data_IF_738099350830
#
_entry.id   IF_738099350830
#
_cell.length_a   1.000
_cell.length_b   1.000
_cell.length_c   1.000
_cell.angle_alpha   90.00
_cell.angle_beta   90.00
_cell.angle_gamma   90.00
#
_symmetry.space_group_name_H-M   'P 1'
#
loop_
_entity.id
_entity.type
_entity.pdbx_description
1 polymer ?
#
# COMPACT_ATOMS: atom_id res chain seq x y z
N UNK A 1 -16.02 -1.90 9.17
CA UNK A 1 -14.44 -2.09 9.81
C UNK A 1 -13.61 -3.00 9.22
N UNK A 2 -12.74 -2.67 8.63
CA UNK A 2 -11.63 -4.13 8.63
C UNK A 2 -10.19 -3.09 8.96
N UNK A 3 -9.64 -3.80 10.11
CA UNK A 3 -8.15 -3.41 10.23
C UNK A 3 -7.43 -4.38 9.15
N UNK A 4 -6.69 -3.56 8.54
CA UNK A 4 -6.04 -4.08 7.25
C UNK A 4 -4.60 -3.71 7.50
N UNK A 5 -3.48 -4.66 6.16
CA UNK A 5 -2.40 -4.13 5.93
C UNK A 5 -2.34 -4.41 4.38
N UNK A 6 -2.19 -3.74 4.02
CA UNK A 6 -2.15 -3.69 2.28
C UNK A 6 -1.45 -3.14 1.39
N UNK A 7 -1.18 -3.85 0.48
CA UNK A 7 0.42 -3.47 -0.34
C UNK A 7 -0.19 -3.09 -2.01
N UNK A 8 0.21 -1.85 -2.21
CA UNK A 8 -0.07 -1.41 -3.93
C UNK A 8 1.29 -2.10 -4.51
N UNK A 9 0.63 -2.87 -5.79
CA UNK A 9 1.65 -3.30 -6.83
C UNK A 9 1.88 -2.97 -8.13
N UNK A 10 2.88 -2.76 -8.93
CA UNK A 10 2.80 -2.62 -10.51
C UNK A 10 3.18 -3.92 -10.69
N UNK A 11 2.42 -4.75 -12.09
CA UNK A 11 3.31 -5.81 -12.58
C UNK A 11 4.02 -4.91 -13.92
N UNK A 12 5.03 -5.74 -14.07
CA UNK A 12 6.42 -5.45 -14.64
C UNK A 12 6.15 -6.88 -15.79
N UNK A 13 5.78 -6.83 -16.61
CA UNK A 13 5.52 -8.36 -17.43
C UNK A 13 4.86 -9.31 -16.89
N UNK A 14 6.19 -10.14 -15.99
CA UNK A 14 5.81 -11.49 -15.46
C UNK A 14 5.68 -11.29 -13.92
N UNK A 15 6.44 -9.77 -13.21
CA UNK A 15 6.93 -9.60 -11.98
C UNK A 15 6.05 -8.52 -11.58
N UNK A 16 5.71 -8.90 -10.05
CA UNK A 16 4.58 -7.36 -8.91
C UNK A 16 5.96 -7.18 -8.50
N UNK A 17 6.23 -5.82 -9.00
CA UNK A 17 7.04 -5.14 -8.12
C UNK A 17 5.85 -4.13 -7.02
N UNK A 18 6.85 -3.94 -5.82
CA UNK A 18 6.34 -3.97 -4.43
C UNK A 18 6.09 -2.27 -4.86
N UNK A 19 5.46 -1.51 -4.54
CA UNK A 19 5.07 0.20 -4.83
C UNK A 19 4.74 1.10 -3.27
N UNK A 20 4.34 0.47 -2.33
CA UNK A 20 3.72 0.90 -1.49
C UNK A 20 2.74 -0.26 -0.44
N UNK A 21 3.25 0.43 1.16
CA UNK A 21 3.11 -0.58 2.41
C UNK A 21 2.56 0.50 3.05
N UNK A 22 1.20 -0.01 3.80
CA UNK A 22 0.35 0.91 4.81
C UNK A 22 -0.65 -0.04 5.84
N UNK A 23 -1.20 0.86 6.34
CA UNK A 23 -2.11 0.33 6.98
C UNK A 23 -3.34 1.07 7.12
N UNK A 24 -4.72 0.50 6.92
CA UNK A 24 -6.16 1.01 7.15
C UNK A 24 -6.85 0.22 8.33
N UNK A 25 -8.16 1.58 9.14
CA UNK A 25 -9.14 0.87 9.52
C UNK A 25 -10.44 0.95 8.90
N UNK A 26 -10.37 1.95 7.75
CA UNK A 26 -11.21 2.30 6.60
C UNK A 26 -11.32 1.92 5.20
N UNK A 27 -11.86 0.70 5.26
CA UNK A 27 -11.20 -0.13 3.92
C UNK A 27 -12.81 0.46 3.13
N UNK A 28 -13.86 0.21 3.85
CA UNK A 28 -15.37 1.10 3.48
C UNK A 28 -14.92 2.31 2.90
N UNK A 29 -14.29 3.45 2.50
CA UNK A 29 -14.04 4.27 2.38
C UNK A 29 -13.88 4.02 0.34
N UNK A 30 -14.97 4.47 -0.22
CA UNK A 30 -14.81 3.88 -2.17
C UNK A 30 -13.60 4.94 -2.36
N UNK A 31 -13.09 6.07 -2.01
CA UNK A 31 -12.45 6.61 -2.39
C UNK A 31 -10.93 6.58 -1.82
N UNK A 32 -10.71 4.86 -1.36
CA UNK A 32 -9.39 4.74 -0.51
C UNK A 32 -8.10 4.76 -1.27
N UNK A 33 -7.92 4.47 -2.81
CA UNK A 33 -6.84 4.21 -3.49
C UNK A 33 -6.28 5.67 -3.91
N UNK A 34 -7.44 6.63 -4.41
CA UNK A 34 -7.43 7.92 -5.12
C UNK A 34 -7.10 9.00 -3.92
N UNK A 35 -7.07 9.08 -2.51
CA UNK A 35 -6.92 9.76 -1.62
C UNK A 35 -6.36 9.79 -0.72
N UNK A 36 -5.15 8.92 -1.45
CA UNK A 36 -3.68 8.38 -0.37
C UNK A 36 -2.70 9.33 -1.28
N UNK A 37 -2.12 9.95 -0.28
CA UNK A 37 -1.09 11.36 -0.45
C UNK A 37 0.07 10.64 -1.65
N UNK A 38 0.40 9.29 -1.57
CA UNK A 38 1.67 8.82 -2.61
C UNK A 38 0.37 8.40 -3.77
N UNK A 39 -0.79 8.21 -4.17
CA UNK A 39 -0.95 7.83 -4.93
C UNK A 39 -0.60 8.19 -6.44
N UNK A 40 -0.12 9.72 -6.62
CA UNK A 40 0.69 10.46 -7.58
C UNK A 40 1.95 9.45 -7.77
N UNK A 41 2.49 8.83 -6.76
CA UNK A 41 4.15 8.17 -6.99
C UNK A 41 3.29 6.56 -7.53
N UNK A 42 2.64 6.25 -6.92
CA UNK A 42 2.14 4.91 -7.68
C UNK A 42 1.64 5.19 -9.08
N UNK A 43 1.09 5.81 -9.61
CA UNK A 43 0.38 6.02 -10.66
C UNK A 43 2.06 6.65 -11.70
N UNK A 44 2.80 8.00 -10.83
CA UNK A 44 4.25 7.88 -12.08
C UNK A 44 5.08 6.42 -12.39
N UNK A 45 5.31 5.56 -11.59
CA UNK A 45 5.55 4.04 -11.72
C UNK A 45 5.03 2.81 -12.25
N UNK A 46 3.61 2.79 -11.82
CA UNK A 46 2.67 2.20 -12.55
C UNK A 46 2.26 2.97 -14.18
N UNK A 47 2.20 3.55 -14.85
CA UNK A 47 2.01 4.26 -15.46
C UNK A 47 0.44 4.90 -15.96
N UNK A 48 -0.19 4.15 -14.99
CA UNK A 48 -1.92 4.11 -15.07
C UNK A 48 -2.19 3.01 -13.87
N UNK A 49 -3.89 3.47 -13.75
CA UNK A 49 -4.33 3.19 -12.55
C UNK A 49 -4.64 2.05 -12.24
N UNK A 50 -5.08 0.92 -13.57
CA UNK A 50 -5.37 -0.59 -13.91
C UNK A 50 -3.74 -0.82 -13.78
N UNK A 51 -3.41 -0.37 -13.99
CA UNK A 51 -1.73 -1.27 -14.02
C UNK A 51 -1.43 -1.23 -12.06
N UNK A 52 -1.97 -0.83 -11.45
CA UNK A 52 -1.89 -0.84 -10.00
C UNK A 52 -2.58 -2.21 -9.51
N UNK A 53 -1.97 -3.20 -8.64
CA UNK A 53 -2.62 -4.66 -8.38
C UNK A 53 -2.69 -3.89 -6.34
N UNK A 54 -3.40 -4.49 -5.81
CA UNK A 54 -3.80 -4.93 -4.44
C UNK A 54 -4.13 -6.20 -3.81
N UNK A 55 -2.97 -6.58 -2.79
CA UNK A 55 -2.94 -7.21 -1.72
C UNK A 55 -3.26 -6.52 -0.33
N UNK A 56 -4.31 -7.53 0.51
CA UNK A 56 -4.66 -7.20 1.35
C UNK A 56 -4.51 -8.47 2.35
N UNK A 57 -4.02 -7.91 3.73
CA UNK A 57 -3.68 -8.63 4.68
C UNK A 57 -5.09 -8.34 5.69
N UNK A 58 -5.92 -8.55 5.90
CA UNK A 58 -6.98 -9.05 7.36
C UNK A 58 -6.12 -8.90 8.08
N UNK A 59 -6.41 -8.04 8.86
CA UNK A 59 -5.94 -8.20 10.76
C UNK A 59 -7.51 -7.63 11.61
N UNK A 60 -8.70 -8.25 11.47
CA UNK A 60 -9.67 -8.38 12.24
C UNK A 60 -9.25 -8.03 13.70
N UNK A 61 -9.51 -7.07 14.65
CA UNK A 61 -9.75 -6.99 16.03
C UNK A 61 -8.22 -6.39 16.36
N UNK A 62 -7.29 -6.49 15.47
CA UNK A 62 -5.96 -6.09 15.90
C UNK A 62 -5.58 -4.80 16.05
N UNK A 63 -5.04 -4.28 17.47
CA UNK A 63 -4.69 -2.67 17.82
C UNK A 63 -4.24 -2.34 16.73
N UNK A 64 -3.71 -1.04 16.60
CA UNK A 64 -2.85 -0.40 15.58
C UNK A 64 -1.41 -0.46 15.69
N UNK A 65 -0.72 -0.47 16.79
CA UNK A 65 0.75 -1.18 16.99
C UNK A 65 0.88 -2.43 16.33
N UNK A 66 -0.11 -3.01 16.44
CA UNK A 66 0.26 -4.56 15.91
C UNK A 66 0.99 -4.46 14.27
N UNK A 67 -0.37 -3.74 13.63
CA UNK A 67 -0.24 -3.29 11.90
C UNK A 67 0.95 -2.54 11.62
N UNK A 68 1.45 -1.76 12.77
CA UNK A 68 2.29 -0.42 12.56
C UNK A 68 3.73 -1.67 12.05
N UNK A 69 3.98 -2.23 13.35
CA UNK A 69 4.92 -3.53 13.38
C UNK A 69 4.69 -4.55 11.84
N UNK A 70 3.74 -5.04 11.72
CA UNK A 70 4.12 -5.71 10.54
C UNK A 70 4.17 -4.78 9.04
N UNK A 71 3.95 -3.67 9.17
CA UNK A 71 3.77 -2.30 7.91
C UNK A 71 5.77 -1.63 8.08
N UNK A 72 5.99 -1.47 8.89
CA UNK A 72 7.39 -1.39 9.21
C UNK A 72 8.40 -2.20 9.06
N UNK A 73 8.26 -3.92 9.40
CA UNK A 73 9.00 -4.98 9.04
C UNK A 73 9.13 -4.85 7.90
N UNK A 74 7.80 -5.02 6.81
CA UNK A 74 7.51 -5.01 5.19
C UNK A 74 8.38 -4.31 4.67
N UNK A 75 8.48 -2.74 4.91
CA UNK A 75 8.56 -2.16 4.40
C UNK A 75 10.87 -1.54 4.42
N UNK A 76 11.05 -2.40 5.87
CA UNK A 76 12.79 -2.32 6.13
C UNK A 76 12.77 -3.59 5.20
N UNK A 77 11.98 -4.56 4.95
CA UNK A 77 12.61 -5.74 3.96
C UNK A 77 12.30 -5.69 2.50
N UNK A 78 11.10 -4.94 1.86
CA UNK A 78 11.20 -4.78 0.67
C UNK A 78 11.62 -3.08 0.15
N UNK A 79 11.29 -1.97 1.08
CA UNK A 79 12.32 -0.86 0.59
C UNK A 79 11.26 -0.38 -0.64
N UNK A 80 10.11 -0.26 -0.24
CA UNK A 80 9.02 0.16 -1.81
C UNK A 80 9.34 1.88 -1.90
N UNK A 81 9.35 1.80 -2.98
CA UNK A 81 10.00 3.19 -3.99
C UNK A 81 8.83 4.08 -2.98
N UNK A 82 7.86 4.15 -2.84
CA UNK A 82 6.69 5.16 -2.79
C UNK A 82 6.47 5.48 -1.01
N UNK A 83 6.70 4.38 -0.46
CA UNK A 83 7.43 4.30 1.13
C UNK A 83 7.99 5.44 1.62
N UNK A 84 9.41 5.09 0.83
CA UNK A 84 10.77 6.23 0.49
C UNK A 84 10.85 7.50 0.13
N UNK A 85 10.13 7.62 -1.24
CA UNK A 85 9.93 9.28 -1.76
C UNK A 85 9.23 10.51 -0.77
N UNK A 86 9.79 11.23 -0.19
CA UNK A 86 8.94 12.12 0.57
C UNK A 86 8.39 13.23 -0.53
N UNK A 87 7.34 12.45 -1.52
CA UNK A 87 6.67 13.84 -2.41
C UNK A 87 6.20 15.02 -1.36
N UNK A 88 6.24 15.98 -1.54
CA UNK A 88 5.03 16.79 -0.98
C UNK A 88 4.09 17.35 -1.46
#
# INVERSE_FOLDING_TARGET
>A
MEEVVYVILMRDKDRFNILYIDQSEKTEEKDFFIKNPKFKCWISHAGAEESLYLSILPMWKSVKEERDRIVNKTIAKYNPICNMENNP
#
